data_IF_725089382209
#
_entry.id   IF_725089382209
#
_cell.length_a   1.000
_cell.length_b   1.000
_cell.length_c   1.000
_cell.angle_alpha   90.00
_cell.angle_beta   90.00
_cell.angle_gamma   90.00
#
_symmetry.space_group_name_H-M   'P 1'
#
loop_
_entity.id
_entity.type
_entity.pdbx_description
1 polymer ?
#
# COMPACT_ATOMS: atom_id res chain seq x y z
N UNK A 1 38.19 -57.55 26.25
CA UNK A 1 38.69 -57.07 24.28
C UNK A 1 37.58 -55.68 24.59
N UNK A 2 37.91 -54.48 24.86
CA UNK A 2 38.33 -53.60 23.56
C UNK A 2 37.25 -53.17 23.30
N UNK A 3 36.31 -52.04 23.65
CA UNK A 3 34.98 -51.92 22.71
C UNK A 3 35.58 -50.48 22.45
N UNK A 4 35.93 -49.82 20.97
CA UNK A 4 35.37 -48.97 20.50
C UNK A 4 35.58 -47.38 20.48
N UNK A 5 36.37 -46.88 19.13
CA UNK A 5 36.58 -45.71 18.96
C UNK A 5 35.61 -44.69 19.10
N UNK A 6 35.32 -43.57 19.53
CA UNK A 6 34.50 -42.66 19.01
C UNK A 6 35.03 -41.77 19.70
N UNK A 7 36.22 -40.80 17.81
CA UNK A 7 36.50 -39.64 17.47
C UNK A 7 35.53 -38.24 17.66
N UNK A 8 35.49 -37.85 18.63
CA UNK A 8 34.43 -36.20 18.72
C UNK A 8 34.87 -35.17 18.36
N UNK A 9 34.89 -34.50 17.18
CA UNK A 9 35.05 -33.36 16.63
C UNK A 9 35.06 -32.03 16.39
N UNK A 10 35.84 -31.37 16.26
CA UNK A 10 36.33 -29.81 16.36
C UNK A 10 35.23 -28.70 16.33
N UNK A 11 35.06 -27.82 17.23
CA UNK A 11 34.83 -26.53 16.54
C UNK A 11 33.74 -26.33 15.74
N UNK A 12 32.78 -25.43 15.31
CA UNK A 12 32.13 -24.68 14.62
C UNK A 12 31.91 -23.35 15.68
N UNK A 13 32.33 -22.19 15.95
CA UNK A 13 31.11 -20.78 15.64
C UNK A 13 30.74 -20.29 14.38
N UNK A 14 29.66 -20.16 14.47
CA UNK A 14 29.05 -19.26 13.24
C UNK A 14 28.73 -18.38 14.06
N UNK A 15 28.86 -17.10 13.47
CA UNK A 15 28.36 -15.76 13.60
C UNK A 15 27.18 -15.40 11.98
N UNK A 16 25.98 -15.65 12.65
CA UNK A 16 25.23 -15.29 11.31
C UNK A 16 24.77 -13.88 12.25
N UNK A 17 25.32 -12.94 11.19
CA UNK A 17 25.34 -11.69 11.39
C UNK A 17 24.41 -11.75 9.91
N UNK A 18 23.26 -11.74 9.79
CA UNK A 18 22.19 -11.82 9.21
C UNK A 18 21.87 -10.65 8.73
N UNK A 19 22.71 -9.88 7.20
CA UNK A 19 22.37 -8.33 6.95
C UNK A 19 21.12 -8.34 6.41
N UNK A 20 20.35 -7.86 7.31
CA UNK A 20 18.83 -7.21 6.72
C UNK A 20 19.02 -6.72 5.60
N UNK A 21 18.75 -7.03 4.31
CA UNK A 21 18.69 -6.29 3.14
C UNK A 21 17.45 -5.56 3.58
N UNK A 22 17.50 -4.15 3.96
CA UNK A 22 16.56 -3.75 3.74
C UNK A 22 15.81 -3.16 2.57
N UNK A 23 14.66 -3.71 1.76
CA UNK A 23 13.85 -3.63 1.08
C UNK A 23 13.47 -2.58 1.24
N UNK A 24 14.16 -1.38 0.80
CA UNK A 24 13.99 -0.24 0.58
C UNK A 24 12.25 -0.22 -0.18
N UNK A 25 10.92 -0.50 -0.30
CA UNK A 25 9.99 -0.58 -0.49
C UNK A 25 10.20 1.16 -1.34
N UNK A 26 10.00 1.27 -2.54
CA UNK A 26 10.18 2.34 -3.39
C UNK A 26 9.08 2.97 -2.70
N UNK A 27 8.87 3.94 -1.94
CA UNK A 27 7.66 4.71 -1.47
C UNK A 27 6.59 5.02 -2.62
N UNK A 28 5.55 5.06 -2.85
CA UNK A 28 5.08 5.54 -3.70
C UNK A 28 4.62 7.01 -3.75
N UNK A 29 4.81 7.77 -4.56
CA UNK A 29 5.00 9.46 -4.24
C UNK A 29 3.94 9.97 -5.15
N UNK A 30 2.60 10.57 -4.70
CA UNK A 30 1.83 11.11 -5.10
C UNK A 30 2.32 12.18 -5.80
N UNK A 31 1.58 12.50 -7.20
CA UNK A 31 1.66 13.51 -8.70
C UNK A 31 1.48 14.77 -8.00
N UNK A 32 1.70 16.07 -8.03
CA UNK A 32 2.03 17.29 -7.29
C UNK A 32 0.98 17.58 -7.79
N UNK A 33 -0.10 17.12 -9.10
CA UNK A 33 -1.52 18.09 -9.76
C UNK A 33 -2.88 17.61 -8.78
N UNK A 34 -2.40 16.81 -7.69
CA UNK A 34 -3.37 15.89 -7.01
C UNK A 34 -3.49 16.49 -5.42
N UNK A 35 -4.48 16.84 -5.04
CA UNK A 35 -4.25 17.46 -3.74
C UNK A 35 -4.72 16.48 -2.74
N UNK A 36 -3.70 16.03 -2.13
CA UNK A 36 -4.06 14.91 -0.92
C UNK A 36 -4.23 15.23 0.28
N UNK A 37 -5.69 15.05 0.82
CA UNK A 37 -5.89 15.01 2.05
C UNK A 37 -5.48 13.78 3.22
N UNK A 38 -5.55 14.01 4.06
CA UNK A 38 -5.02 12.73 5.76
C UNK A 38 -5.58 11.78 5.71
N UNK A 39 -5.25 10.70 5.91
CA UNK A 39 -6.06 9.51 6.32
C UNK A 39 -5.23 8.25 5.60
N UNK A 40 -6.29 7.29 5.09
CA UNK A 40 -5.58 5.97 4.20
C UNK A 40 -6.82 5.04 4.25
N UNK A 41 -7.13 4.49 3.03
CA UNK A 41 -8.16 3.80 2.56
C UNK A 41 -7.47 2.26 2.38
N UNK A 42 -8.30 1.17 2.47
CA UNK A 42 -9.23 0.80 2.95
C UNK A 42 -9.47 0.85 4.24
N UNK A 43 -7.91 1.26 5.19
CA UNK A 43 -7.73 1.10 6.63
C UNK A 43 -7.36 2.53 6.79
N UNK A 44 -6.73 2.72 8.21
CA UNK A 44 -5.69 4.02 8.27
C UNK A 44 -4.48 3.79 8.30
N UNK A 45 -4.25 4.51 6.81
CA UNK A 45 -2.23 5.02 6.84
C UNK A 45 -2.63 3.65 5.57
N UNK A 46 -3.89 3.08 5.14
CA UNK A 46 -3.65 2.02 3.71
C UNK A 46 -3.12 2.89 2.78
N UNK A 47 -2.73 1.93 1.34
CA UNK A 47 -2.68 3.00 0.37
C UNK A 47 -3.09 4.15 -0.38
N UNK A 48 -4.32 4.47 -0.35
CA UNK A 48 -4.98 5.04 -0.78
C UNK A 48 -4.87 6.15 -0.07
N UNK A 49 -5.58 7.13 -0.87
CA UNK A 49 -5.69 8.81 0.03
C UNK A 49 -6.99 9.44 -0.88
N UNK A 50 -7.72 9.98 0.39
CA UNK A 50 -9.27 10.73 -0.16
C UNK A 50 -8.13 11.84 -1.18
N UNK A 51 -9.03 12.40 -2.32
CA UNK A 51 -8.32 13.78 -2.88
C UNK A 51 -9.34 14.68 -2.38
N UNK A 52 -8.85 15.68 -3.13
CA UNK A 52 -9.28 17.33 -2.94
C UNK A 52 -9.85 17.75 -4.24
N UNK A 53 -10.47 18.82 -4.34
CA UNK A 53 -10.67 19.89 -5.68
C UNK A 53 -9.11 20.26 -6.13
N UNK A 54 -9.05 19.81 -7.61
CA UNK A 54 -8.05 20.05 -8.35
C UNK A 54 -8.47 20.38 -9.91
N UNK A 55 -7.63 20.94 -11.18
CA UNK A 55 -8.01 20.97 -12.14
C UNK A 55 -8.02 19.20 -12.59
N UNK A 56 -7.41 18.73 -11.88
CA UNK A 56 -7.74 16.82 -12.16
C UNK A 56 -8.83 16.25 -11.76
N UNK A 57 -9.36 16.74 -10.80
CA UNK A 57 -10.78 16.38 -9.81
C UNK A 57 -11.67 16.69 -9.60
N UNK A 58 -11.91 17.72 -10.59
CA UNK A 58 -13.27 18.73 -10.23
C UNK A 58 -14.43 18.23 -10.81
N UNK A 59 -14.37 18.09 -12.06
CA UNK A 59 -15.07 16.96 -12.43
C UNK A 59 -15.78 15.43 -12.39
N UNK A 60 -14.99 14.95 -10.90
CA UNK A 60 -14.60 13.59 -10.68
C UNK A 60 -15.56 14.00 -9.30
N UNK A 61 -15.83 15.41 -8.76
CA UNK A 61 -15.76 15.37 -7.24
C UNK A 61 -17.44 15.35 -6.89
N UNK A 62 -17.86 14.55 -6.05
CA UNK A 62 -19.58 14.13 -6.17
C UNK A 62 -19.84 14.70 -4.71
N UNK A 63 -21.04 15.09 -4.06
CA UNK A 63 -21.49 15.60 -2.90
C UNK A 63 -21.91 14.34 -2.10
N UNK A 64 -22.28 13.00 -3.30
CA UNK A 64 -22.62 12.34 -2.31
C UNK A 64 -21.53 10.57 -2.49
N UNK A 65 -20.11 11.36 -3.25
CA UNK A 65 -19.07 10.41 -3.16
C UNK A 65 -17.89 10.76 -2.98
N UNK A 66 -17.03 10.29 -1.74
CA UNK A 66 -15.66 10.70 -1.51
C UNK A 66 -14.82 10.00 -2.71
N UNK A 67 -14.10 10.84 -3.46
CA UNK A 67 -12.35 10.35 -4.44
C UNK A 67 -11.51 9.77 -3.55
N UNK A 68 -11.20 8.57 -3.79
CA UNK A 68 -10.36 8.06 -3.71
C UNK A 68 -8.86 8.14 -4.73
N UNK A 69 -7.80 8.65 -4.29
CA UNK A 69 -6.28 8.29 -5.60
C UNK A 69 -5.29 6.55 -4.81
N UNK A 70 -5.43 5.83 -6.07
CA UNK A 70 -5.20 4.53 -5.31
C UNK A 70 -3.84 4.76 -5.98
N UNK A 71 -2.57 4.55 -5.51
CA UNK A 71 -1.63 3.80 -6.96
C UNK A 71 -2.28 2.21 -7.13
N UNK A 72 -1.37 2.14 -8.24
CA UNK A 72 -2.01 0.80 -9.06
C UNK A 72 -1.66 -0.69 -8.47
N UNK A 73 -0.90 -0.72 -8.18
CA UNK A 73 -0.75 -2.00 -7.09
C UNK A 73 -1.53 -1.96 -6.18
N UNK A 74 -2.35 -1.09 -5.15
CA UNK A 74 -3.23 -0.79 -4.02
C UNK A 74 -4.76 -1.49 -4.72
N UNK A 75 -5.14 -1.31 -6.01
CA UNK A 75 -6.07 -1.79 -7.07
C UNK A 75 -5.94 -3.61 -6.72
N UNK A 76 -5.07 -3.98 -6.43
CA UNK A 76 -4.80 -5.16 -5.91
C UNK A 76 -5.88 -5.87 -5.01
N UNK A 77 -5.66 -5.28 -3.59
CA UNK A 77 -6.72 -5.13 -2.58
C UNK A 77 -7.47 -5.57 -2.62
N UNK A 78 -8.82 -6.40 -2.71
CA UNK A 78 -9.83 -6.61 -3.13
C UNK A 78 -11.19 -5.58 -2.36
N UNK A 79 -10.31 -5.33 -1.16
CA UNK A 79 -11.11 -4.37 -0.22
C UNK A 79 -11.49 -2.77 -1.15
N UNK A 80 -10.03 -2.86 -1.78
CA UNK A 80 -9.96 -1.42 -2.56
C UNK A 80 -11.13 -1.41 -3.56
N UNK A 81 -10.80 -2.50 -4.47
CA UNK A 81 -11.93 -2.33 -5.66
C UNK A 81 -13.25 -2.98 -5.24
N UNK A 82 -13.89 -3.31 -3.80
CA UNK A 82 -14.79 -3.20 -3.20
C UNK A 82 -15.51 -2.17 -3.18
N UNK A 83 -14.68 -1.02 -2.74
CA UNK A 83 -14.96 0.07 -2.38
C UNK A 83 -16.10 1.43 -3.44
N UNK A 84 -15.65 0.86 -4.28
CA UNK A 84 -16.57 1.91 -5.40
C UNK A 84 -15.89 1.79 -6.81
N UNK A 85 -16.35 1.99 -7.78
CA UNK A 85 -15.96 2.53 -8.98
C UNK A 85 -14.63 3.10 -9.60
N UNK A 86 -13.99 2.64 -10.38
CA UNK A 86 -12.75 3.68 -11.34
C UNK A 86 -13.50 4.59 -11.86
N UNK A 87 -12.92 5.80 -12.10
CA UNK A 87 -13.89 7.19 -12.62
C UNK A 87 -12.28 7.56 -13.53
N UNK A 88 -11.37 6.72 -13.30
CA UNK A 88 -10.38 7.52 -14.01
C UNK A 88 -8.77 7.32 -13.51
N UNK A 89 -8.08 7.73 -14.09
CA UNK A 89 -6.72 7.75 -13.72
C UNK A 89 -5.50 8.90 -14.16
N UNK A 90 -4.70 9.28 -13.02
CA UNK A 90 -4.08 10.49 -13.43
C UNK A 90 -2.83 10.63 -12.61
N UNK A 91 -1.53 10.08 -13.97
CA UNK A 91 -0.05 9.75 -13.61
C UNK A 91 0.30 9.00 -12.67
N UNK A 92 -0.58 7.75 -13.27
CA UNK A 92 -0.27 6.01 -12.51
C UNK A 92 -1.29 6.34 -11.32
N UNK A 93 -1.58 7.31 -10.89
CA UNK A 93 -2.91 7.15 -10.09
C UNK A 93 -4.25 6.88 -10.49
N UNK A 94 -4.74 5.92 -10.20
CA UNK A 94 -6.05 5.07 -10.24
C UNK A 94 -7.17 6.06 -9.48
N UNK A 95 -7.72 6.64 -9.86
CA UNK A 95 -9.60 7.39 -9.32
C UNK A 95 -10.36 6.73 -9.34
N UNK A 96 -10.50 6.46 -8.30
CA UNK A 96 -12.04 5.76 -7.57
C UNK A 96 -13.15 6.70 -6.67
N UNK A 97 -14.28 6.88 -7.24
CA UNK A 97 -15.34 7.07 -6.46
C UNK A 97 -16.19 6.02 -5.45
N UNK A 98 -16.11 6.89 -4.37
CA UNK A 98 -16.88 5.74 -3.35
C UNK A 98 -17.87 6.37 -2.68
N UNK A 99 -19.23 5.67 -2.63
CA UNK A 99 -20.31 6.07 -2.45
C UNK A 99 -20.22 6.51 -0.89
N UNK A 100 -20.64 8.13 -0.21
CA UNK A 100 -20.99 7.57 0.83
C UNK A 100 -22.03 7.17 1.26
N UNK A 101 -21.98 6.67 2.70
CA UNK A 101 -23.10 6.03 3.35
C UNK A 101 -24.41 6.55 3.51
N UNK A 102 -25.13 6.85 3.58
CA UNK A 102 -26.63 7.52 3.92
C UNK A 102 -26.41 8.25 5.18
N UNK A 103 -26.08 9.98 5.86
CA UNK A 103 -26.05 10.27 7.05
C UNK A 103 -26.78 9.65 7.42
N UNK A 104 -26.59 8.99 8.83
CA UNK A 104 -27.54 8.42 9.88
C UNK A 104 -27.69 9.58 10.51
#
# INVERSE_FOLDING_TARGET
MRALILAGAATALLGACASTTDMTSDEFVFPEGLKIMEGGYPYVGGPCRLLGETFATSELLDDSADLLGCPRNAMQDPRVRAAGRVVGEYEGVVLVSVPKRPAQ
#
